data_IF_333152259235
#
_entry.id   IF_333152259235
#
_cell.length_a   1.000
_cell.length_b   1.000
_cell.length_c   1.000
_cell.angle_alpha   90.00
_cell.angle_beta   90.00
_cell.angle_gamma   90.00
#
_symmetry.space_group_name_H-M   'P 1'
#
loop_
_entity.id
_entity.type
_entity.pdbx_description
1 polymer ?
#
# COMPACT_ATOMS: atom_id res chain seq x y z
N UNK A 1 -1.61 -1.63 -17.25
CA UNK A 1 -0.11 -2.00 -16.33
C UNK A 1 -0.62 -2.93 -15.84
N UNK A 2 0.11 -4.14 -15.67
CA UNK A 2 -0.06 -5.44 -14.83
C UNK A 2 0.55 -5.07 -13.27
N UNK A 3 -0.45 -4.98 -12.37
CA UNK A 3 0.26 -4.40 -11.10
C UNK A 3 1.17 -5.09 -10.80
N UNK A 4 2.20 -5.16 -9.66
CA UNK A 4 2.89 -5.48 -9.28
C UNK A 4 4.64 -5.58 -9.78
N UNK A 5 4.60 -4.81 -11.20
CA UNK A 5 5.79 -5.00 -11.80
C UNK A 5 7.15 -4.15 -11.51
N UNK A 6 6.74 -3.75 -9.97
CA UNK A 6 7.96 -3.13 -9.23
C UNK A 6 8.53 -4.31 -7.68
N UNK A 7 7.91 -5.38 -8.25
CA UNK A 7 8.14 -6.45 -7.65
C UNK A 7 9.05 -7.37 -7.96
N UNK A 8 9.32 -7.02 -9.76
CA UNK A 8 9.83 -7.62 -10.35
C UNK A 8 9.28 -8.83 -10.97
N UNK A 9 10.18 -9.69 -11.40
CA UNK A 9 9.32 -10.85 -12.04
C UNK A 9 8.44 -12.05 -10.83
N UNK A 10 7.72 -11.55 -10.67
CA UNK A 10 6.77 -12.41 -9.83
C UNK A 10 5.41 -13.09 -10.05
N UNK A 11 4.90 -13.69 -9.55
CA UNK A 11 3.68 -14.17 -10.12
C UNK A 11 2.65 -13.91 -9.13
N UNK A 12 1.37 -14.14 -9.52
CA UNK A 12 0.17 -13.19 -9.10
C UNK A 12 0.28 -13.55 -7.18
N UNK A 13 0.15 -15.21 -7.37
CA UNK A 13 0.14 -15.69 -5.99
C UNK A 13 1.25 -15.39 -4.99
N UNK A 14 2.52 -14.89 -5.70
CA UNK A 14 3.49 -14.33 -4.47
C UNK A 14 3.23 -13.25 -4.62
N UNK A 15 2.69 -12.13 -5.09
CA UNK A 15 2.16 -11.03 -5.14
C UNK A 15 0.78 -10.40 -3.95
N UNK A 16 0.17 -11.62 -4.57
CA UNK A 16 -0.91 -11.44 -3.09
C UNK A 16 -0.14 -11.94 -2.02
N UNK A 17 0.15 -13.09 -1.83
CA UNK A 17 1.33 -13.30 -0.45
C UNK A 17 2.20 -12.56 0.06
N UNK A 18 2.71 -11.41 -0.60
CA UNK A 18 3.41 -10.32 -0.26
C UNK A 18 2.55 -9.20 0.71
N UNK A 19 1.42 -8.81 -0.46
CA UNK A 19 0.27 -7.81 -0.04
C UNK A 19 -0.39 -8.53 1.33
N UNK A 20 -0.51 -9.95 1.55
CA UNK A 20 -1.35 -10.30 3.14
C UNK A 20 0.33 -10.69 3.96
N UNK A 21 0.79 -10.75 3.93
CA UNK A 21 1.99 -10.02 5.03
C UNK A 21 2.26 -8.85 5.21
N UNK A 22 2.29 -7.69 4.01
CA UNK A 22 2.67 -6.38 4.75
C UNK A 22 1.15 -6.19 5.38
N UNK A 23 -0.11 -6.55 5.33
CA UNK A 23 -0.88 -6.38 5.72
C UNK A 23 -1.01 -6.02 7.29
N UNK A 24 -0.28 -7.42 7.87
CA UNK A 24 -0.23 -7.74 8.79
C UNK A 24 0.91 -7.41 9.77
N UNK A 25 1.89 -6.62 8.78
CA UNK A 25 3.18 -6.50 9.20
C UNK A 25 3.43 -4.84 10.23
N UNK A 26 4.16 -4.69 11.58
CA UNK A 26 4.01 -3.67 12.43
C UNK A 26 5.47 -3.80 12.78
N UNK A 27 5.69 -2.20 13.12
CA UNK A 27 6.86 -1.77 13.75
C UNK A 27 7.37 -0.08 13.47
N UNK A 28 8.16 0.22 14.16
CA UNK A 28 8.63 1.52 13.91
C UNK A 28 8.78 2.24 12.46
N UNK A 29 8.93 1.33 11.45
CA UNK A 29 8.90 1.56 10.41
C UNK A 29 7.94 1.34 9.05
N UNK A 30 6.86 0.97 9.98
CA UNK A 30 5.25 1.03 9.37
C UNK A 30 4.92 2.39 9.78
N UNK A 31 4.15 2.88 8.77
CA UNK A 31 2.83 4.05 9.17
C UNK A 31 2.09 3.91 8.69
N UNK A 32 0.95 4.17 9.27
CA UNK A 32 -0.57 3.47 9.18
C UNK A 32 -1.05 4.82 9.33
N UNK A 33 -2.40 5.19 8.73
CA UNK A 33 -3.39 5.73 9.12
C UNK A 33 -4.90 5.12 8.25
N UNK A 34 -5.56 5.65 8.76
CA UNK A 34 -7.01 5.45 8.45
C UNK A 34 -7.86 6.25 7.94
N UNK A 35 -8.39 6.85 7.05
CA UNK A 35 -9.12 7.78 5.95
C UNK A 35 -10.40 7.56 5.74
N UNK A 36 -11.23 7.65 6.34
CA UNK A 36 -13.05 6.60 6.38
C UNK A 36 -12.51 5.42 6.25
N UNK A 37 -13.47 5.04 5.47
CA UNK A 37 -13.09 3.18 5.34
C UNK A 37 -11.66 2.62 5.03
N UNK A 38 -11.06 3.47 4.50
CA UNK A 38 -9.66 2.78 4.13
C UNK A 38 -8.47 2.79 5.19
N UNK A 39 -7.90 1.71 5.25
CA UNK A 39 -5.91 1.76 5.76
C UNK A 39 -5.18 2.39 5.05
N UNK A 40 -4.61 2.77 4.93
CA UNK A 40 -3.24 3.06 4.09
C UNK A 40 -2.22 2.65 4.95
N UNK A 41 -0.89 1.92 4.72
CA UNK A 41 -0.01 1.23 5.57
C UNK A 41 1.20 2.23 4.65
N UNK A 42 2.31 2.33 4.92
CA UNK A 42 3.93 2.58 4.82
C UNK A 42 4.94 2.10 4.64
N UNK A 43 5.66 1.10 4.09
CA UNK A 43 6.91 0.65 4.64
C UNK A 43 8.12 2.10 4.73
N UNK A 44 8.17 2.24 5.62
CA UNK A 44 9.66 3.18 5.04
C UNK A 44 11.11 2.93 4.94
N UNK A 45 11.11 1.83 4.84
CA UNK A 45 12.30 0.82 4.77
C UNK A 45 12.35 0.66 3.05
N UNK A 46 11.35 0.01 2.72
CA UNK A 46 10.96 -0.67 1.12
C UNK A 46 9.84 -0.07 0.43
N UNK A 47 9.41 1.39 1.02
CA UNK A 47 8.57 2.20 0.48
C UNK A 47 7.14 1.55 -0.09
N UNK A 48 6.99 0.38 0.69
CA UNK A 48 5.71 -0.34 -0.38
C UNK A 48 4.92 0.62 0.37
N UNK A 49 3.56 0.21 -0.01
CA UNK A 49 2.46 1.21 0.31
C UNK A 49 1.64 0.09 0.04
N UNK A 50 0.35 0.06 1.29
CA UNK A 50 -1.11 -0.96 0.98
C UNK A 50 -2.05 -0.13 1.32
N UNK A 51 -2.84 0.27 0.21
CA UNK A 51 -4.92 0.84 0.99
C UNK A 51 -5.36 -0.36 0.81
N UNK A 52 -5.74 -0.64 2.24
CA UNK A 52 -6.75 -1.91 2.50
C UNK A 52 -8.48 -1.30 2.55
N UNK A 53 -9.42 -1.32 2.15
CA UNK A 53 -10.42 -1.51 2.63
C UNK A 53 -11.23 -2.23 4.07
N UNK A 54 -11.31 -1.15 5.22
CA UNK A 54 -11.77 -2.30 6.45
C UNK A 54 -12.76 -2.89 6.96
N UNK A 55 -13.67 -2.30 5.93
CA UNK A 55 -15.56 -2.65 5.72
C UNK A 55 -15.23 -3.98 5.13
N UNK A 56 -14.71 -4.22 3.76
CA UNK A 56 -14.94 -5.43 3.02
C UNK A 56 -13.39 -6.27 3.48
N UNK A 57 -12.77 -5.94 4.37
CA UNK A 57 -11.43 -7.33 4.45
C UNK A 57 -10.59 -7.16 3.16
N UNK A 58 -10.54 -5.98 1.95
CA UNK A 58 -10.03 -6.32 0.70
C UNK A 58 -8.80 -4.95 0.69
N UNK A 59 -7.80 -5.85 -0.07
CA UNK A 59 -7.03 -5.20 -0.27
C UNK A 59 -6.86 -4.29 -1.95
N UNK A 60 -6.99 -3.20 -1.79
CA UNK A 60 -7.36 -2.44 -3.09
C UNK A 60 -6.25 -1.57 -3.84
N UNK A 61 -5.27 -1.81 -3.43
CA UNK A 61 -4.17 -1.35 -3.87
C UNK A 61 -2.89 -1.62 -3.24
N UNK A 62 -1.07 -2.29 -3.61
CA UNK A 62 -0.56 -2.69 -2.94
C UNK A 62 0.58 -2.07 -4.25
N UNK A 63 1.77 -1.30 -3.44
CA UNK A 63 2.75 -0.99 -4.99
C UNK A 63 3.83 -0.34 -3.89
N UNK A 64 5.23 -0.67 -4.83
CA UNK A 64 6.00 -0.03 -4.56
C UNK A 64 6.32 1.51 -4.56
N UNK A 65 6.52 2.62 -3.84
CA UNK A 65 6.71 4.14 -4.41
C UNK A 65 7.91 4.06 -4.80
N UNK A 66 7.94 4.61 -5.84
CA UNK A 66 9.39 5.12 -7.01
C UNK A 66 9.75 6.29 -6.13
N UNK A 67 10.76 6.66 -5.41
CA UNK A 67 11.23 7.82 -4.99
C UNK A 67 11.54 8.76 -5.88
N UNK A 68 11.79 8.39 -6.97
CA UNK A 68 12.07 9.33 -8.27
C UNK A 68 10.80 10.09 -8.99
N UNK A 69 9.89 9.53 -8.33
CA UNK A 69 8.22 10.15 -8.68
C UNK A 69 7.66 10.90 -7.80
N UNK A 70 7.80 10.51 -6.77
CA UNK A 70 6.99 11.13 -5.35
C UNK A 70 8.42 10.81 -4.25
N UNK A 71 8.20 12.10 -3.60
CA UNK A 71 9.41 12.19 -2.17
C UNK A 71 8.47 12.47 -1.23
N UNK A 72 7.14 11.76 -1.60
CA UNK A 72 5.88 11.82 0.08
C UNK A 72 4.85 10.72 -0.30
N UNK A 73 5.09 9.91 -0.69
CA UNK A 73 4.36 8.88 -1.07
C UNK A 73 3.50 7.94 -0.30
N UNK A 74 3.53 8.15 1.24
CA UNK A 74 2.52 8.34 2.03
C UNK A 74 1.55 9.09 1.84
N UNK A 75 1.83 10.35 1.76
CA UNK A 75 1.14 11.62 1.69
C UNK A 75 0.17 11.13 0.75
N UNK A 76 0.91 11.26 -0.13
CA UNK A 76 0.08 10.35 -1.86
C UNK A 76 -0.99 9.69 -1.83
N UNK A 77 -0.88 8.82 -1.08
CA UNK A 77 -1.66 7.67 -0.86
C UNK A 77 -2.73 8.19 0.18
N UNK A 78 -2.74 8.65 1.17
CA UNK A 78 -3.99 9.31 2.14
C UNK A 78 -4.87 10.23 1.07
N UNK A 79 -3.91 11.07 0.52
CA UNK A 79 -4.68 12.25 -0.66
C UNK A 79 -5.50 11.03 -1.62
N UNK A 80 -5.28 10.28 -2.12
CA UNK A 80 -5.88 9.27 -3.15
C UNK A 80 -6.89 8.56 -1.89
N UNK A 81 -6.65 7.85 -1.01
CA UNK A 81 -7.79 7.35 0.12
C UNK A 81 -9.00 8.50 0.29
N UNK A 82 -8.34 9.61 0.66
CA UNK A 82 -9.25 10.62 0.91
C UNK A 82 -9.99 11.00 -0.59
N UNK A 83 -9.77 10.95 -1.44
CA UNK A 83 -10.11 10.88 -2.96
C UNK A 83 -11.24 9.61 -3.28
N UNK A 84 -11.11 8.71 -2.65
CA UNK A 84 -12.00 7.65 -2.33
C UNK A 84 -13.42 7.18 -1.66
N UNK A 85 -13.08 8.48 -0.74
CA UNK A 85 -14.51 9.05 0.28
C UNK A 85 -14.88 9.61 0.24
N UNK A 86 -15.00 10.27 -0.59
CA UNK A 86 -16.09 11.64 -1.27
C UNK A 86 -17.12 10.38 -2.26
#
# INVERSE_FOLDING_TARGET
>A
MKHGAEFGEIIQSQYLKLAKSFAGETGEHIQEQVVGKFLVKFNSNTQEILVGRMDLREIRTFYRANPNISTTPFQDALDLAASLTK
#
